data_IF_261347310215
#
_entry.id   IF_261347310215
#
_cell.length_a   1.000
_cell.length_b   1.000
_cell.length_c   1.000
_cell.angle_alpha   90.00
_cell.angle_beta   90.00
_cell.angle_gamma   90.00
#
_symmetry.space_group_name_H-M   'P 1'
#
loop_
_entity.id
_entity.type
_entity.pdbx_description
1 polymer ?
#
# COMPACT_ATOMS: atom_id res chain seq x y z
N UNK A 1 -10.21 -12.71 11.46
CA UNK A 1 -11.55 -13.30 12.02
C UNK A 1 -12.70 -12.21 12.67
N UNK A 2 -13.77 -12.88 12.15
CA UNK A 2 -14.65 -11.84 12.31
C UNK A 2 -15.09 -12.15 13.41
N UNK A 3 -15.15 -10.85 14.72
CA UNK A 3 -15.11 -10.66 15.99
C UNK A 3 -16.81 -11.17 16.42
N UNK A 4 -18.00 -11.60 15.34
CA UNK A 4 -19.05 -11.70 15.83
C UNK A 4 -18.94 -13.52 15.48
N UNK A 5 -18.73 -13.99 14.80
CA UNK A 5 -18.60 -15.34 14.30
C UNK A 5 -17.46 -16.43 15.11
N UNK A 6 -16.24 -15.75 14.98
CA UNK A 6 -15.18 -16.37 14.93
C UNK A 6 -14.71 -16.72 13.93
N UNK A 7 -15.65 -17.11 12.94
CA UNK A 7 -14.49 -17.74 12.01
C UNK A 7 -13.52 -16.66 11.04
N UNK A 8 -12.46 -17.51 10.32
CA UNK A 8 -11.67 -16.65 9.80
C UNK A 8 -12.26 -16.59 7.98
N UNK A 9 -11.89 -15.44 7.91
CA UNK A 9 -12.55 -15.06 6.42
C UNK A 9 -11.95 -15.31 5.23
N UNK A 10 -10.59 -15.93 5.79
CA UNK A 10 -9.97 -16.38 4.55
C UNK A 10 -9.80 -18.15 4.80
N UNK A 11 -10.47 -18.49 3.15
CA UNK A 11 -10.30 -20.34 3.43
C UNK A 11 -9.50 -20.49 2.53
N UNK A 12 -8.61 -21.88 2.42
CA UNK A 12 -7.35 -22.41 2.02
C UNK A 12 -8.22 -22.38 0.11
N UNK A 13 -6.73 -21.90 -0.25
CA UNK A 13 -6.86 -21.96 -2.00
C UNK A 13 -7.16 -20.64 -2.56
N UNK A 14 -8.09 -20.04 -1.33
CA UNK A 14 -8.47 -18.53 -1.48
C UNK A 14 -7.22 -17.48 -2.00
N UNK A 15 -7.50 -16.45 -3.01
CA UNK A 15 -6.37 -15.47 -3.07
C UNK A 15 -6.72 -14.19 -2.39
N UNK A 16 -5.63 -14.14 -1.43
CA UNK A 16 -5.07 -13.10 -0.43
C UNK A 16 -4.03 -11.97 -0.73
N UNK A 17 -4.50 -10.83 -0.34
CA UNK A 17 -3.16 -10.06 -0.35
C UNK A 17 -2.89 -9.30 0.81
N UNK A 18 -1.81 -9.49 1.44
CA UNK A 18 -1.37 -8.97 2.52
C UNK A 18 -0.61 -7.44 2.49
N UNK A 19 0.16 -6.97 3.45
CA UNK A 19 0.57 -6.22 3.73
C UNK A 19 1.53 -5.41 4.96
N UNK A 20 3.10 -5.59 4.98
CA UNK A 20 3.83 -5.44 6.12
C UNK A 20 5.19 -5.64 5.96
N UNK A 21 5.60 -5.55 7.36
CA UNK A 21 7.31 -5.66 6.82
C UNK A 21 8.07 -7.04 6.38
N UNK A 22 8.96 -6.99 5.53
CA UNK A 22 9.71 -8.11 5.48
C UNK A 22 10.87 -8.04 6.70
N UNK A 23 10.67 -9.11 7.49
CA UNK A 23 10.88 -9.06 9.00
C UNK A 23 12.10 -10.36 8.71
N UNK A 24 12.04 -11.07 7.84
CA UNK A 24 13.04 -12.41 7.77
C UNK A 24 13.45 -12.86 5.92
N UNK A 25 14.11 -12.85 5.37
CA UNK A 25 14.05 -13.64 4.21
C UNK A 25 15.28 -15.07 4.09
N UNK A 26 14.25 -15.92 4.13
CA UNK A 26 15.87 -17.22 3.95
C UNK A 26 15.62 -17.83 2.49
N UNK A 27 16.55 -17.70 1.80
CA UNK A 27 16.41 -18.10 0.15
C UNK A 27 17.51 -19.35 0.22
N UNK A 28 16.62 -20.37 -0.53
CA UNK A 28 16.97 -21.74 -0.44
C UNK A 28 17.07 -22.29 -2.09
N UNK A 29 17.45 -23.65 -1.99
CA UNK A 29 17.87 -24.75 -3.50
C UNK A 29 16.81 -25.55 -3.25
N UNK A 30 16.21 -25.67 -4.64
CA UNK A 30 15.37 -26.61 -4.33
C UNK A 30 16.41 -27.74 -4.93
N UNK A 31 15.35 -29.52 -5.31
CA UNK A 31 16.23 -30.26 -5.97
C UNK A 31 16.96 -30.25 -6.90
N UNK A 32 15.78 -29.53 -7.83
CA UNK A 32 16.63 -28.83 -8.89
C UNK A 32 17.41 -27.54 -9.27
N UNK A 33 18.04 -27.11 -8.42
CA UNK A 33 18.77 -26.66 -8.55
C UNK A 33 18.65 -25.11 -8.21
N UNK A 34 16.85 -24.58 -8.34
CA UNK A 34 16.30 -23.16 -8.57
C UNK A 34 16.35 -23.08 -7.35
N UNK A 35 16.66 -21.74 -6.94
CA UNK A 35 16.51 -20.42 -5.90
C UNK A 35 14.65 -20.27 -5.92
N UNK A 36 14.47 -20.56 -4.30
CA UNK A 36 13.05 -20.09 -4.00
C UNK A 36 13.60 -19.69 -2.55
N UNK A 37 12.68 -18.75 -1.91
CA UNK A 37 12.36 -18.05 -0.81
C UNK A 37 11.12 -18.39 0.30
N UNK A 38 11.46 -18.21 1.48
CA UNK A 38 11.00 -18.27 2.49
C UNK A 38 10.71 -16.49 3.16
N UNK A 39 9.56 -16.05 3.34
CA UNK A 39 9.43 -14.70 3.95
C UNK A 39 8.64 -14.86 4.72
N UNK A 40 9.29 -13.96 6.25
CA UNK A 40 8.14 -13.83 7.09
C UNK A 40 7.95 -12.17 7.02
N UNK A 41 6.16 -12.31 7.16
CA UNK A 41 5.84 -10.85 6.84
C UNK A 41 5.12 -10.27 8.41
N UNK A 42 5.02 -9.09 8.95
CA UNK A 42 4.90 -8.91 9.78
C UNK A 42 4.01 -7.58 9.53
N UNK A 43 3.29 -7.63 10.06
CA UNK A 43 1.92 -6.07 10.57
C UNK A 43 1.50 -5.73 11.68
N UNK A 44 0.69 -5.16 12.21
CA UNK A 44 -0.18 -4.65 13.09
C UNK A 44 -0.54 -5.83 14.21
N UNK A 45 -1.03 -6.97 13.27
CA UNK A 45 -1.66 -7.64 13.86
C UNK A 45 -0.95 -8.93 14.15
N UNK A 46 0.20 -9.59 13.02
CA UNK A 46 1.13 -10.55 13.58
C UNK A 46 1.90 -11.14 12.25
N UNK A 47 2.25 -12.13 12.23
CA UNK A 47 3.12 -12.61 11.17
C UNK A 47 2.36 -13.46 10.43
N UNK A 48 2.98 -13.38 8.97
CA UNK A 48 2.73 -14.64 8.10
C UNK A 48 4.15 -15.31 7.04
N UNK A 49 4.28 -16.12 7.44
CA UNK A 49 5.20 -17.09 6.38
C UNK A 49 4.60 -17.30 4.98
N UNK A 50 5.12 -16.48 3.84
CA UNK A 50 5.16 -16.24 2.68
C UNK A 50 6.17 -17.45 1.72
N UNK A 51 5.75 -18.10 1.10
CA UNK A 51 6.34 -18.82 0.42
C UNK A 51 6.17 -18.85 -1.52
N UNK A 52 7.86 -18.16 -1.96
CA UNK A 52 7.81 -17.70 -2.87
C UNK A 52 8.30 -18.67 -3.88
N UNK A 53 7.70 -19.80 -4.75
CA UNK A 53 8.44 -20.66 -5.61
C UNK A 53 9.43 -20.30 -6.71
N UNK A 54 10.38 -20.92 -7.01
CA UNK A 54 11.34 -20.39 -7.99
C UNK A 54 10.58 -19.40 -9.43
N UNK A 55 9.89 -19.88 -10.20
CA UNK A 55 9.22 -19.06 -11.30
C UNK A 55 8.71 -17.83 -10.54
N UNK A 56 8.21 -17.35 -9.39
CA UNK A 56 7.66 -16.34 -9.02
C UNK A 56 8.79 -15.41 -7.68
N UNK A 57 9.41 -16.31 -7.63
CA UNK A 57 11.18 -16.01 -7.32
C UNK A 57 11.69 -14.74 -8.30
N UNK A 58 12.12 -15.57 -8.91
CA UNK A 58 12.74 -14.96 -10.34
C UNK A 58 12.57 -13.69 -10.69
N UNK A 59 10.92 -13.10 -10.81
CA UNK A 59 9.93 -12.20 -11.09
C UNK A 59 10.34 -11.20 -9.67
N UNK A 60 10.23 -12.06 -8.87
CA UNK A 60 9.44 -10.49 -7.61
C UNK A 60 10.67 -10.77 -7.02
N UNK A 61 12.44 -11.20 -7.23
CA UNK A 61 13.87 -10.77 -6.51
C UNK A 61 14.06 -9.39 -6.56
N UNK A 62 13.81 -8.60 -7.16
CA UNK A 62 14.44 -7.29 -6.95
C UNK A 62 13.57 -6.66 -6.03
N UNK A 63 12.55 -6.81 -6.09
CA UNK A 63 12.02 -6.10 -5.25
C UNK A 63 12.01 -6.85 -3.72
N UNK A 64 11.57 -7.74 -3.64
CA UNK A 64 12.35 -8.42 -2.18
C UNK A 64 13.40 -8.46 -1.60
N UNK A 65 14.95 -8.17 -2.70
CA UNK A 65 16.16 -7.84 -2.18
C UNK A 65 16.25 -6.22 -1.46
N UNK A 66 15.08 -5.53 -1.83
CA UNK A 66 15.33 -4.06 -1.73
C UNK A 66 14.59 -3.60 -1.33
N UNK A 67 12.72 -4.03 -0.87
CA UNK A 67 11.97 -3.60 -0.04
C UNK A 67 11.78 -4.05 1.25
N UNK A 68 11.69 -2.83 2.13
CA UNK A 68 11.72 -3.33 3.75
C UNK A 68 9.78 -3.55 3.48
N UNK A 69 9.36 -3.12 2.75
CA UNK A 69 7.58 -2.56 3.45
C UNK A 69 6.89 -3.24 2.09
N UNK A 70 6.24 -4.26 2.21
CA UNK A 70 5.52 -4.79 0.89
C UNK A 70 3.98 -5.06 1.08
N UNK A 71 3.62 -5.13 -0.30
CA UNK A 71 2.38 -6.15 -0.40
C UNK A 71 2.56 -7.47 -1.56
N UNK A 72 2.22 -7.91 -0.42
CA UNK A 72 2.23 -9.92 -1.17
C UNK A 72 0.71 -9.79 -1.93
N UNK A 73 0.59 -10.45 -2.61
CA UNK A 73 -0.40 -11.17 -3.05
C UNK A 73 -0.23 -13.00 -3.48
N UNK A 74 -0.85 -13.42 -3.09
CA UNK A 74 -0.90 -15.01 -3.30
C UNK A 74 -2.24 -15.88 -2.98
N UNK A 75 -1.91 -17.31 -2.91
CA UNK A 75 -2.68 -17.95 -2.67
C UNK A 75 -2.36 -18.41 -1.32
N UNK A 76 -3.68 -18.27 -0.29
CA UNK A 76 -3.31 -18.88 0.89
C UNK A 76 -3.54 -20.51 0.99
N UNK A 77 -2.43 -21.13 1.64
CA UNK A 77 -2.20 -22.56 2.26
C UNK A 77 -2.86 -22.70 3.69
N UNK A 78 -3.94 -23.34 4.35
CA UNK A 78 -4.18 -23.48 5.28
C UNK A 78 -4.66 -24.49 5.79
N UNK A 79 -4.05 -25.83 7.08
CA UNK A 79 -3.91 -26.50 6.76
C UNK A 79 -4.60 -26.54 8.64
N UNK A 80 -5.67 -27.64 8.57
CA UNK A 80 -6.00 -27.79 10.44
C UNK A 80 -5.68 -27.34 11.48
N UNK A 81 -3.80 -28.24 11.26
CA UNK A 81 -3.21 -28.50 12.09
C UNK A 81 -1.92 -27.49 11.93
N UNK A 82 -1.66 -26.06 11.16
CA UNK A 82 -0.67 -25.85 10.99
C UNK A 82 -1.12 -24.44 10.52
N UNK A 83 -0.52 -23.53 10.86
CA UNK A 83 -0.39 -21.80 10.83
C UNK A 83 -0.63 -21.61 9.18
N UNK A 84 -1.49 -20.66 8.73
CA UNK A 84 -1.77 -20.52 7.71
C UNK A 84 -0.55 -19.84 7.14
N UNK A 85 -0.05 -20.12 5.73
CA UNK A 85 0.63 -19.56 4.85
C UNK A 85 0.13 -18.98 3.87
N UNK A 86 1.29 -17.65 3.03
CA UNK A 86 0.75 -17.82 1.71
C UNK A 86 1.77 -17.89 0.66
N UNK A 87 1.39 -18.73 -0.18
CA UNK A 87 1.94 -18.68 -1.57
C UNK A 87 2.32 -17.69 -2.67
N UNK A 88 3.16 -17.38 -2.77
CA UNK A 88 3.37 -16.17 -3.07
C UNK A 88 2.95 -16.19 -4.82
N UNK A 89 2.26 -14.60 -5.40
CA UNK A 89 2.03 -14.83 -6.61
C UNK A 89 3.14 -13.55 -7.49
N UNK A 90 2.38 -13.07 -6.50
CA UNK A 90 3.09 -11.04 -6.82
C UNK A 90 3.78 -10.58 -5.68
N UNK A 91 4.73 -10.03 -5.48
CA UNK A 91 5.57 -8.78 -4.53
C UNK A 91 5.51 -8.01 -5.13
N UNK A 92 4.76 -6.65 -3.96
CA UNK A 92 4.86 -5.17 -4.70
C UNK A 92 5.65 -3.80 -3.47
N UNK A 93 6.54 -3.50 -3.72
CA UNK A 93 7.01 -2.38 -3.31
C UNK A 93 5.97 -1.67 -2.53
N UNK A 94 5.58 -1.40 -1.23
CA UNK A 94 4.84 -0.36 -0.56
C UNK A 94 5.44 1.11 -1.28
N UNK A 95 6.29 1.33 -1.34
CA UNK A 95 6.48 2.94 -1.74
C UNK A 95 6.58 3.00 -3.61
N UNK A 96 6.37 2.17 -3.98
CA UNK A 96 5.90 1.83 -5.52
C UNK A 96 3.97 2.41 -6.02
N UNK A 97 3.42 1.76 -4.74
CA UNK A 97 2.08 1.92 -4.76
C UNK A 97 1.28 3.89 -4.83
N UNK A 98 0.66 3.55 -5.91
CA UNK A 98 0.05 5.23 -6.20
C UNK A 98 -0.56 5.39 -4.56
N UNK A 99 -0.33 6.71 -3.95
CA UNK A 99 -1.20 7.42 -2.76
C UNK A 99 -2.65 8.02 -3.18
N UNK A 100 -3.39 8.42 -2.53
CA UNK A 100 -4.02 9.54 -2.94
C UNK A 100 -4.09 10.08 -1.58
N UNK A 101 -3.81 11.97 -2.12
CA UNK A 101 -3.17 12.54 -1.02
C UNK A 101 -4.97 13.55 -0.87
N UNK A 102 -5.99 13.54 0.13
CA UNK A 102 -6.74 14.50 0.66
C UNK A 102 -7.02 15.31 1.09
N UNK A 103 -7.17 16.25 0.62
CA UNK A 103 -7.16 17.96 0.82
C UNK A 103 -8.54 18.25 1.23
N UNK A 104 -8.92 18.45 2.82
CA UNK A 104 -10.39 18.94 2.78
C UNK A 104 -10.51 21.07 3.01
N UNK A 105 -11.47 21.04 2.71
CA UNK A 105 -11.80 22.56 2.68
C UNK A 105 -13.25 22.42 3.24
N UNK A 106 -13.71 23.76 4.08
CA UNK A 106 -14.95 23.55 4.51
C UNK A 106 -15.99 23.57 3.72
N UNK A 107 -15.88 24.40 1.92
CA UNK A 107 -17.05 24.84 1.16
C UNK A 107 -15.98 24.54 -0.08
N UNK A 108 -16.75 24.72 -0.93
CA UNK A 108 -16.31 24.66 -2.58
C UNK A 108 -15.76 26.08 -3.00
N UNK A 109 -16.40 27.45 -1.74
CA UNK A 109 -16.14 28.83 -2.26
C UNK A 109 -14.78 28.50 -1.83
N UNK A 110 -14.19 28.39 -0.27
CA UNK A 110 -13.02 28.57 0.26
C UNK A 110 -12.15 27.73 -0.83
N UNK A 111 -12.39 26.70 -1.32
CA UNK A 111 -11.36 25.87 -2.08
C UNK A 111 -11.27 26.84 -3.30
N UNK A 112 -12.20 27.71 -4.56
CA UNK A 112 -12.31 28.54 -5.54
C UNK A 112 -11.14 29.61 -4.94
N UNK A 113 -11.01 30.12 -3.43
CA UNK A 113 -10.79 31.54 -3.62
C UNK A 113 -8.93 30.75 -3.56
N UNK A 114 -8.96 29.74 -2.90
CA UNK A 114 -7.09 29.03 -2.32
C UNK A 114 -6.62 28.37 -3.38
N UNK A 115 -7.64 27.93 -4.64
CA UNK A 115 -7.14 27.21 -5.67
C UNK A 115 -6.00 27.26 -6.22
N UNK A 116 -5.23 28.93 -6.89
CA UNK A 116 -4.33 29.15 -7.31
C UNK A 116 -3.48 29.25 -6.35
N UNK A 117 -3.31 29.05 -4.68
CA UNK A 117 -1.83 28.94 -4.22
C UNK A 117 -1.61 27.78 -4.12
N UNK A 118 -2.75 26.68 -4.35
CA UNK A 118 -2.89 25.17 -4.11
C UNK A 118 -2.12 24.37 -5.03
N UNK A 119 -2.42 25.03 -6.82
CA UNK A 119 -1.66 24.60 -7.26
C UNK A 119 -0.52 25.12 -7.40
N UNK A 120 -0.12 25.99 -7.40
CA UNK A 120 1.42 26.44 -6.90
C UNK A 120 2.47 25.58 -6.14
N UNK A 121 1.63 25.37 -5.19
CA UNK A 121 2.64 24.02 -4.33
C UNK A 121 2.25 23.03 -4.89
N UNK A 122 1.01 22.12 -5.36
CA UNK A 122 1.18 21.10 -6.13
C UNK A 122 2.11 20.82 -7.49
N UNK A 123 2.30 21.96 -7.97
CA UNK A 123 2.95 22.09 -9.21
C UNK A 123 4.40 22.12 -9.15
N UNK A 124 4.92 22.36 -8.12
CA UNK A 124 6.49 21.90 -7.69
C UNK A 124 6.45 20.60 -7.17
N UNK A 125 5.60 19.65 -7.00
CA UNK A 125 5.87 18.55 -6.31
C UNK A 125 5.43 17.63 -7.38
N UNK A 126 5.97 16.52 -8.53
CA UNK A 126 5.92 16.08 -9.37
C UNK A 126 6.35 14.53 -8.99
N UNK A 127 5.00 13.45 -9.04
CA UNK A 127 5.32 12.09 -8.28
C UNK A 127 3.83 11.36 -8.86
N UNK A 128 3.73 10.34 -8.01
CA UNK A 128 2.73 9.32 -8.84
C UNK A 128 1.24 9.49 -8.09
N UNK A 129 1.02 10.16 -6.89
CA UNK A 129 -0.01 10.55 -5.96
C UNK A 129 -1.07 10.77 -6.32
N UNK A 130 -2.04 10.69 -6.57
CA UNK A 130 -3.37 11.43 -6.68
C UNK A 130 -3.82 12.39 -5.82
N UNK A 131 -4.61 13.49 -6.04
CA UNK A 131 -5.32 14.71 -5.18
C UNK A 131 -6.63 14.50 -5.44
N UNK A 132 -7.17 14.61 -4.50
CA UNK A 132 -8.41 14.62 -3.88
C UNK A 132 -9.35 15.54 -3.08
N UNK A 133 -9.85 16.80 -3.91
CA UNK A 133 -9.85 17.88 -2.81
C UNK A 133 -11.84 17.35 -2.09
N UNK A 134 -11.92 17.80 -1.29
CA UNK A 134 -13.07 17.23 -0.18
C UNK A 134 -13.77 18.44 0.27
N UNK A 135 -14.76 18.96 -0.07
CA UNK A 135 -15.40 20.07 0.78
C UNK A 135 -16.59 19.94 1.38
N UNK A 136 -16.48 19.90 2.54
CA UNK A 136 -17.47 19.38 3.58
C UNK A 136 -19.10 19.40 3.55
N UNK A 137 -18.92 20.93 3.32
CA UNK A 137 -20.50 21.51 3.43
C UNK A 137 -21.27 20.83 2.20
N UNK A 138 -20.38 20.64 1.16
CA UNK A 138 -21.20 20.31 0.08
C UNK A 138 -21.12 19.46 -0.20
N UNK A 139 -20.36 17.97 0.58
CA UNK A 139 -20.34 16.54 0.80
C UNK A 139 -19.28 16.36 -0.47
N UNK A 140 -18.83 17.11 -1.45
CA UNK A 140 -18.48 17.07 -3.08
C UNK A 140 -17.07 16.57 -2.81
N UNK A 141 -16.10 15.78 -3.33
CA UNK A 141 -15.28 15.21 -3.83
C UNK A 141 -15.03 15.43 -5.47
N UNK A 142 -14.19 16.21 -5.23
CA UNK A 142 -13.35 16.78 -6.91
C UNK A 142 -11.93 15.96 -6.79
N UNK A 143 -11.78 15.14 -7.62
CA UNK A 143 -10.37 14.53 -7.79
C UNK A 143 -9.71 15.38 -9.25
N UNK A 144 -8.15 15.52 -8.85
CA UNK A 144 -7.93 16.56 -9.76
C UNK A 144 -7.08 15.46 -11.31
N UNK A 145 -7.01 16.06 -12.04
CA UNK A 145 -6.58 15.79 -13.20
C UNK A 145 -5.26 14.73 -13.35
N UNK A 146 -5.16 13.52 -14.37
CA UNK A 146 -4.40 12.49 -13.55
C UNK A 146 -2.97 13.13 -14.38
N UNK A 147 -2.95 14.30 -14.59
CA UNK A 147 -1.77 15.09 -15.10
C UNK A 147 -1.20 15.88 -13.72
N UNK A 148 -1.87 15.69 -12.98
CA UNK A 148 -1.32 16.55 -11.35
C UNK A 148 -1.17 15.64 -10.29
N UNK A 149 -0.07 14.53 -10.92
CA UNK A 149 0.05 14.08 -9.45
C UNK A 149 1.45 14.51 -9.00
N UNK A 150 0.88 14.01 -7.53
CA UNK A 150 2.04 14.72 -6.72
C UNK A 150 2.67 13.54 -6.02
N UNK A 151 4.46 14.21 -5.45
CA UNK A 151 5.03 13.42 -4.36
C UNK A 151 4.60 13.59 -2.94
N UNK A 152 3.95 12.53 -2.62
CA UNK A 152 3.52 12.75 -1.03
C UNK A 152 4.63 12.66 0.02
N UNK A 153 5.65 13.56 0.36
CA UNK A 153 6.37 13.75 1.33
C UNK A 153 6.00 14.56 2.86
N UNK A 154 7.52 14.36 3.56
CA UNK A 154 7.30 15.58 4.41
C UNK A 154 7.58 16.88 3.98
N UNK A 155 7.99 16.79 3.19
CA UNK A 155 8.29 18.56 3.02
C UNK A 155 6.71 19.01 2.13
N UNK A 156 6.06 18.10 0.98
CA UNK A 156 4.79 18.84 0.63
C UNK A 156 4.04 18.70 1.97
N UNK A 157 3.60 17.93 2.61
CA UNK A 157 2.81 17.55 3.77
C UNK A 157 3.07 18.93 5.02
N UNK A 158 4.34 19.41 5.01
CA UNK A 158 4.55 20.62 5.76
C UNK A 158 4.10 21.66 5.37
N UNK A 159 4.48 22.26 3.81
CA UNK A 159 3.79 23.13 3.12
C UNK A 159 2.13 23.27 2.89
N UNK A 160 1.68 22.09 2.92
CA UNK A 160 0.38 21.93 2.80
C UNK A 160 -0.69 22.54 4.30
N UNK A 161 0.03 21.86 5.32
CA UNK A 161 -0.17 22.14 6.90
C UNK A 161 -0.41 23.29 7.10
N UNK A 162 0.71 24.34 6.52
CA UNK A 162 1.04 25.54 7.16
C UNK A 162 0.08 26.24 6.80
N UNK A 163 -0.66 25.88 5.62
CA UNK A 163 -1.95 26.86 4.77
C UNK A 163 -3.15 26.20 4.84
N UNK A 164 -3.34 24.85 5.29
CA UNK A 164 -4.51 24.10 5.46
C UNK A 164 -4.45 23.23 6.82
N UNK A 165 -5.48 23.73 7.88
CA UNK A 165 -5.45 22.90 9.12
C UNK A 165 -6.27 21.64 9.06
N UNK A 166 -6.86 20.93 8.34
CA UNK A 166 -6.89 19.66 8.00
C UNK A 166 -6.77 18.60 6.53
N UNK A 167 -5.50 18.15 6.80
CA UNK A 167 -5.56 17.51 5.84
C UNK A 167 -5.83 15.75 6.47
N UNK A 168 -6.45 15.06 5.45
CA UNK A 168 -6.43 13.71 5.90
C UNK A 168 -5.73 12.98 4.87
N UNK A 169 -4.54 11.95 5.22
CA UNK A 169 -3.47 10.96 4.43
C UNK A 169 -4.37 9.60 4.99
N UNK A 170 -4.49 9.00 3.84
CA UNK A 170 -4.78 8.03 3.53
C UNK A 170 -3.45 7.47 2.29
#
# INVERSE_FOLDING_TARGET
>A
IDDETGETKVRDGNTATIGGMIMNKSVKTTKNGQLMAYLTIEDLVGTVEVIVFPRNFLINRPVIDTADKVFVTGRVQANADENARLICDKVIDFNTVPRKLWIRFESEEEYQSKQSELNDILYNSDGKDSVIIYCTKENKRIALPASRTVQVNSELLMKLKGLYLSLIHI
#
